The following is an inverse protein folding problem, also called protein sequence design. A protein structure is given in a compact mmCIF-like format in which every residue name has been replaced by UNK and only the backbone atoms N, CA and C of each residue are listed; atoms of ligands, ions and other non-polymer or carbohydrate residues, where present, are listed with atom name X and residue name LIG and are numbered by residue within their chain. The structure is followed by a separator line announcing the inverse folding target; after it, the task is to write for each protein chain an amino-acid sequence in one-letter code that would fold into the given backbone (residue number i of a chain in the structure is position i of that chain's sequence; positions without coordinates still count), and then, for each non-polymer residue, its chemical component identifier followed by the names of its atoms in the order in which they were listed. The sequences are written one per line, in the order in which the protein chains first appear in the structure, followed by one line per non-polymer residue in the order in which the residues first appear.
data_IF_736158977692
#
_entry.id   IF_736158977692
#
_cell.length_a   1.000
_cell.length_b   1.000
_cell.length_c   1.000
_cell.angle_alpha   90.00
_cell.angle_beta   90.00
_cell.angle_gamma   90.00
#
_symmetry.space_group_name_H-M   'P 1'
#
loop_
_entity.id
_entity.type
_entity.pdbx_description
1 polymer ?
#
# COMPACT_ATOMS: atom_id res chain seq x y z
N UNK A 1 -5.32 -13.07 13.02
CA UNK A 1 -5.24 -11.35 13.59
C UNK A 1 -4.49 -10.42 13.29
N UNK A 2 -4.56 -9.01 13.22
CA UNK A 2 -4.06 -8.09 12.94
C UNK A 2 -3.21 -7.77 14.07
N UNK A 3 -2.56 -7.02 13.98
CA UNK A 3 -1.76 -6.86 15.26
C UNK A 3 -2.00 -4.83 14.97
N UNK A 4 -1.28 -4.66 15.89
CA UNK A 4 -1.29 -3.04 16.15
C UNK A 4 -1.03 -1.97 15.50
N UNK A 5 0.11 -2.76 14.96
CA UNK A 5 1.07 -2.05 13.98
C UNK A 5 0.23 -1.79 12.82
N UNK A 6 -0.43 -3.29 12.58
CA UNK A 6 -1.22 -3.51 11.30
C UNK A 6 -2.05 -2.73 10.75
N UNK A 7 -3.34 -2.27 12.12
CA UNK A 7 -3.91 -0.96 12.26
C UNK A 7 -3.85 0.23 12.57
N UNK A 8 -2.38 0.41 12.56
CA UNK A 8 -1.78 1.73 12.44
C UNK A 8 -1.44 2.23 11.33
N UNK A 9 -1.12 1.00 10.22
CA UNK A 9 -0.94 1.25 9.05
C UNK A 9 -1.97 1.23 8.01
N UNK A 10 -3.34 0.96 8.47
CA UNK A 10 -4.12 0.77 7.83
C UNK A 10 -5.09 2.28 7.96
N UNK A 11 -5.02 2.55 8.99
CA UNK A 11 -5.33 3.99 9.27
C UNK A 11 -4.90 5.12 9.04
N UNK A 12 -3.43 4.71 9.15
CA UNK A 12 -2.20 6.03 8.39
C UNK A 12 -2.56 6.12 6.85
N UNK A 13 -3.13 5.21 6.49
CA UNK A 13 -2.90 4.59 4.65
C UNK A 13 -4.51 5.20 4.44
N UNK A 14 -5.55 5.64 4.98
CA UNK A 14 -6.47 5.60 5.12
C UNK A 14 -6.97 6.83 5.24
N UNK A 15 -6.12 7.35 6.35
CA UNK A 15 -6.34 9.02 6.13
C UNK A 15 -5.43 9.80 5.30
N UNK A 16 -4.78 9.31 4.50
CA UNK A 16 -4.32 9.87 3.25
C UNK A 16 -5.34 9.77 2.47
N UNK A 17 -5.53 9.17 2.02
CA UNK A 17 -6.68 8.49 0.81
C UNK A 17 -7.75 10.03 0.98
N UNK A 18 -8.53 9.81 2.92
CA UNK A 18 -9.09 10.78 3.33
C UNK A 18 -8.89 12.20 3.20
N UNK A 19 -7.75 12.53 3.31
CA UNK A 19 -7.30 13.80 3.32
C UNK A 19 -6.70 14.26 1.23
N UNK A 20 -6.34 13.34 0.66
CA UNK A 20 -6.73 13.88 -0.76
C UNK A 20 -7.73 13.22 -1.24
N UNK A 21 -9.34 13.71 -0.81
CA UNK A 21 -10.51 13.71 -1.56
C UNK A 21 -11.30 12.58 -1.42
N UNK A 22 -10.64 11.27 -1.30
CA UNK A 22 -11.38 10.37 -1.32
C UNK A 22 -12.27 9.69 -0.01
N UNK A 23 -13.73 9.47 -0.34
CA UNK A 23 -13.93 9.03 0.22
C UNK A 23 -13.69 7.34 0.75
N UNK A 24 -13.77 6.81 2.48
CA UNK A 24 -12.87 5.68 2.88
C UNK A 24 -14.11 4.97 3.87
N UNK A 25 -14.38 3.65 3.33
CA UNK A 25 -15.33 3.15 3.94
C UNK A 25 -14.39 1.19 4.37
N UNK A 26 -14.83 1.13 5.68
CA UNK A 26 -14.32 0.31 6.29
C UNK A 26 -15.48 -1.03 6.50
N UNK A 27 -14.83 -2.08 6.48
CA UNK A 27 -15.84 -3.27 5.64
C UNK A 27 -16.39 -3.65 7.07
N UNK A 28 -17.27 -4.49 7.80
CA UNK A 28 -17.67 -4.69 9.02
C UNK A 28 -16.99 -6.31 9.02
N UNK A 29 -16.98 -7.05 8.20
CA UNK A 29 -15.87 -8.29 8.04
C UNK A 29 -14.67 -7.96 7.20
N UNK A 30 -13.33 -8.05 7.96
CA UNK A 30 -12.49 -8.37 7.08
C UNK A 30 -12.07 -9.71 6.04
N UNK A 31 -12.66 -9.53 5.00
CA UNK A 31 -12.30 -10.78 4.03
C UNK A 31 -11.20 -10.65 2.81
N UNK A 32 -10.19 -9.47 3.54
CA UNK A 32 -8.96 -9.72 2.74
C UNK A 32 -8.49 -7.88 1.93
N UNK A 33 -10.11 -7.33 2.40
CA UNK A 33 -9.97 -5.96 1.72
C UNK A 33 -10.19 -5.19 3.08
N UNK A 34 -8.78 -4.09 3.38
CA UNK A 34 -8.99 -3.50 4.14
C UNK A 34 -9.81 -2.44 4.59
N UNK A 35 -10.41 -1.88 3.31
CA UNK A 35 -11.86 -0.69 3.32
C UNK A 35 -11.46 -0.54 1.48
N UNK A 36 -12.51 0.53 1.28
CA UNK A 36 -12.87 0.66 0.34
C UNK A 36 -12.82 1.98 -0.09
N UNK A 37 -12.20 2.81 -0.94
CA UNK A 37 -12.45 4.45 -1.82
C UNK A 37 -13.66 4.38 -2.66
N UNK A 38 -13.73 5.73 -2.58
CA UNK A 38 -14.87 6.15 -3.83
C UNK A 38 -14.49 8.03 -3.83
N UNK A 39 -14.18 8.27 -5.16
CA UNK A 39 -14.09 9.55 -5.36
C UNK A 39 -14.83 10.37 -6.98
N UNK A 40 -15.48 10.90 -7.29
CA UNK A 40 -16.22 11.25 -8.44
C UNK A 40 -14.70 11.73 -9.49
N UNK A 41 -14.60 11.15 -9.69
CA UNK A 41 -13.60 11.82 -11.07
C UNK A 41 -13.66 12.97 -11.98
N UNK A 42 -12.76 13.50 -12.40
CA UNK A 42 -12.85 15.06 -13.29
C UNK A 42 -14.16 14.44 -14.44
N UNK A 43 -14.02 13.56 -15.00
CA UNK A 43 -15.09 13.14 -15.98
C UNK A 43 -16.59 12.71 -15.53
N UNK A 44 -16.80 13.00 -13.96
CA UNK A 44 -18.22 12.95 -13.23
C UNK A 44 -18.23 11.35 -13.16
N UNK A 45 -17.56 10.38 -13.62
CA UNK A 45 -17.80 9.14 -12.92
C UNK A 45 -17.19 8.96 -11.75
N UNK A 46 -17.64 7.80 -11.34
CA UNK A 46 -17.50 7.55 -9.72
C UNK A 46 -16.72 6.56 -9.59
N UNK A 47 -15.33 6.62 -9.14
CA UNK A 47 -14.30 5.60 -8.93
C UNK A 47 -14.46 5.24 -7.77
N UNK A 48 -14.30 3.66 -7.59
CA UNK A 48 -14.63 2.57 -6.83
C UNK A 48 -13.04 1.88 -6.39
N UNK A 49 -12.11 1.68 -5.47
CA UNK A 49 -11.12 1.20 -5.35
C UNK A 49 -10.97 0.50 -4.59
N UNK A 50 -10.88 -1.17 -4.25
CA UNK A 50 -10.42 -1.63 -2.57
C UNK A 50 -9.38 -1.71 -2.65
N UNK A 51 -8.81 -1.56 -1.30
CA UNK A 51 -7.52 -1.21 -0.85
C UNK A 51 -7.16 -2.39 0.12
N UNK A 52 -5.95 -3.04 0.25
CA UNK A 52 -5.26 -3.62 0.69
C UNK A 52 -3.68 -3.17 1.40
N UNK A 53 -3.43 -3.00 2.58
CA UNK A 53 -2.51 -2.31 3.14
C UNK A 53 -1.04 -3.34 3.81
N UNK A 54 -0.21 -3.04 3.50
CA UNK A 54 0.60 -3.82 3.96
C UNK A 54 1.92 -3.27 4.32
N UNK A 55 2.22 -2.79 5.56
CA UNK A 55 3.01 -1.94 6.03
C UNK A 55 4.49 -2.38 5.59
N UNK A 56 5.37 -1.38 6.26
CA UNK A 56 6.76 -2.50 5.86
C UNK A 56 7.67 -1.99 6.71
N UNK A 57 8.43 -2.66 7.60
CA UNK A 57 9.08 -2.07 9.06
C UNK A 57 10.25 -2.62 8.79
N UNK A 58 11.78 -1.76 8.95
CA UNK A 58 12.77 -1.89 9.13
C UNK A 58 13.47 -3.52 10.43
N UNK A 59 13.55 -4.34 10.09
CA UNK A 59 13.74 -5.40 10.78
C UNK A 59 15.90 -5.15 11.51
N UNK A 60 15.40 -5.66 13.03
CA UNK A 60 16.95 -5.23 13.72
C UNK A 60 17.47 -6.38 13.95
N UNK A 61 16.51 -7.83 13.92
CA UNK A 61 17.14 -8.82 14.21
C UNK A 61 17.94 -9.32 12.51
N UNK A 62 18.11 -8.90 11.48
CA UNK A 62 18.59 -9.07 10.09
C UNK A 62 19.66 -8.09 9.72
N UNK A 63 19.88 -7.46 10.36
CA UNK A 63 20.88 -6.29 10.16
C UNK A 63 21.19 -5.84 8.62
N UNK A 64 21.80 -5.87 7.83
CA UNK A 64 22.23 -5.02 6.92
C UNK A 64 21.19 -6.31 5.20
N UNK A 65 20.43 -6.92 5.71
CA UNK A 65 19.79 -7.67 4.52
C UNK A 65 18.63 -6.55 4.16
N UNK A 66 18.80 -6.99 2.84
CA UNK A 66 17.33 -6.35 2.33
C UNK A 66 16.34 -7.01 2.22
N UNK A 67 15.32 -6.06 2.60
CA UNK A 67 13.82 -6.42 3.16
C UNK A 67 13.29 -6.19 1.83
N UNK A 68 12.54 -7.45 1.49
CA UNK A 68 12.28 -7.76 -0.13
C UNK A 68 10.58 -7.00 -0.13
N UNK A 69 10.13 -7.09 -1.07
CA UNK A 69 8.55 -6.96 -1.45
C UNK A 69 7.66 -8.18 -1.02
N UNK A 70 8.14 -8.72 -0.65
CA UNK A 70 7.10 -10.18 -0.20
C UNK A 70 6.00 -9.62 1.00
N UNK A 71 4.78 -9.54 0.25
CA UNK A 71 3.62 -8.95 1.21
C UNK A 71 2.75 -10.06 1.38
N UNK A 72 3.03 -11.50 1.47
CA UNK A 72 2.31 -12.37 2.11
C UNK A 72 1.46 -13.08 1.00
N UNK A 73 0.63 -13.77 1.68
CA UNK A 73 -0.69 -13.93 0.94
C UNK A 73 -1.89 -12.65 1.39
N UNK A 74 -2.69 -12.91 -0.09
CA UNK A 74 -3.17 -11.91 -1.03
C UNK A 74 -4.35 -12.74 -0.67
N UNK A 75 -5.36 -12.86 0.14
CA UNK A 75 -7.00 -13.38 -0.29
C UNK A 75 -8.03 -13.38 -0.97
N UNK A 76 -7.91 -11.83 -0.93
CA UNK A 76 -8.75 -11.33 -2.30
C UNK A 76 -8.13 -10.60 -3.19
N UNK A 77 -7.75 -10.56 -4.09
CA UNK A 77 -7.36 -9.65 -5.49
C UNK A 77 -8.61 -9.21 -6.63
N UNK A 78 -8.08 -7.69 -6.96
CA UNK A 78 -9.21 -7.83 -8.06
C UNK A 78 -8.45 -6.45 -8.45
N UNK A 79 -8.82 -6.17 -10.32
CA UNK A 79 -8.06 -5.62 -10.95
C UNK A 79 -7.85 -4.15 -10.39
N UNK A 80 -9.15 -3.64 -10.00
CA UNK A 80 -9.30 -2.35 -9.67
C UNK A 80 -8.68 -2.03 -8.48
N UNK A 81 -8.02 -2.72 -7.69
CA UNK A 81 -7.22 -2.36 -6.35
C UNK A 81 -6.63 -1.76 -5.89
N UNK A 82 -5.93 -1.55 -4.83
CA UNK A 82 -4.76 -1.07 -4.79
C UNK A 82 -4.29 -1.68 -3.71
N UNK A 83 -2.93 -1.84 -3.63
CA UNK A 83 -2.26 -2.30 -3.26
C UNK A 83 -0.74 -0.93 -2.27
N UNK A 84 -1.33 -0.53 -1.28
CA UNK A 84 -1.15 0.47 -0.56
C UNK A 84 0.09 -0.15 0.36
N UNK A 85 1.52 0.41 0.58
CA UNK A 85 2.17 -0.21 1.13
C UNK A 85 3.34 1.11 1.93
N UNK A 86 2.81 1.03 3.23
CA UNK A 86 3.82 2.28 3.96
C UNK A 86 4.72 1.50 4.07
N UNK A 87 6.45 2.63 4.22
CA UNK A 87 7.63 2.30 4.51
C UNK A 87 7.94 2.60 5.29
N UNK A 88 8.16 2.36 6.42
CA UNK A 88 8.21 3.24 7.66
C UNK A 88 9.88 3.27 8.67
N UNK A 89 10.44 4.04 8.68
CA UNK A 89 12.12 4.24 8.90
C UNK A 89 11.99 3.17 9.99
N UNK A 90 11.17 3.87 11.10
CA UNK A 90 11.47 2.95 12.54
C UNK A 90 10.49 2.13 12.97
N UNK A 91 10.94 0.81 13.87
CA UNK A 91 9.55 0.21 14.00
C UNK A 91 8.72 0.48 15.23
N UNK A 92 8.65 1.84 15.62
CA UNK A 92 7.91 2.65 16.56
C UNK A 92 6.68 3.46 16.02
N UNK A 93 5.80 3.96 16.43
CA UNK A 93 4.90 4.36 15.80
C UNK A 93 4.96 5.74 15.43
N UNK A 94 4.55 6.30 14.35
CA UNK A 94 5.01 7.43 13.52
C UNK A 94 4.88 7.49 12.01
N UNK A 95 5.05 8.61 11.26
CA UNK A 95 4.42 8.83 10.03
C UNK A 95 5.59 7.41 9.03
N UNK A 96 4.88 7.01 8.04
CA UNK A 96 5.78 6.59 7.25
C UNK A 96 6.99 7.69 6.43
N UNK A 97 8.04 6.94 5.71
CA UNK A 97 9.27 7.62 5.15
C UNK A 97 8.13 8.22 3.81
N UNK A 98 8.16 7.12 2.68
CA UNK A 98 6.93 7.07 1.92
C UNK A 98 5.88 6.13 2.04
N UNK A 99 5.00 5.60 1.07
CA UNK A 99 4.04 5.00 1.06
C UNK A 99 4.09 5.00 -0.75
N UNK A 100 4.20 3.26 -1.31
CA UNK A 100 3.80 2.88 -2.31
C UNK A 100 2.41 2.85 -2.62
N UNK A 101 1.33 3.45 -3.84
CA UNK A 101 0.19 3.11 -3.92
C UNK A 101 0.35 2.32 -5.31
N UNK A 102 0.57 0.88 -5.31
CA UNK A 102 0.38 0.10 -6.33
C UNK A 102 -0.59 -0.91 -6.66
N UNK A 103 -0.84 -0.69 -7.99
CA UNK A 103 -1.66 -1.36 -9.10
C UNK A 103 -1.50 -3.04 -9.01
N UNK A 104 -3.20 -3.57 -9.17
CA UNK A 104 -2.72 -5.51 -9.21
C UNK A 104 -1.59 -6.12 -10.12
N UNK A 105 -1.42 -5.27 -10.99
CA UNK A 105 -0.93 -5.40 -12.46
C UNK A 105 0.85 -5.78 -12.26
N UNK A 106 0.86 -5.01 -11.00
CA UNK A 106 2.58 -4.44 -10.31
C UNK A 106 2.65 -5.79 -9.34
N UNK A 107 1.93 -7.30 -8.86
CA UNK A 107 1.56 -8.00 -8.09
C UNK A 107 2.09 -9.15 -8.70
N UNK A 108 3.32 -9.95 -8.22
CA UNK A 108 4.07 -10.53 -8.75
C UNK A 108 3.68 -12.05 -8.10
N UNK A 109 3.90 -13.37 -8.67
CA UNK A 109 3.43 -14.04 -7.53
C UNK A 109 5.22 -14.50 -7.24
N UNK A 110 4.79 -15.42 -6.24
CA UNK A 110 5.87 -16.10 -5.58
C UNK A 110 5.48 -17.26 -4.81
N UNK A 111 6.80 -17.97 -4.51
CA UNK A 111 6.64 -19.58 -3.81
C UNK A 111 5.97 -19.43 -2.90
N UNK A 112 5.42 -18.08 -1.86
CA UNK A 112 4.77 -18.83 -0.61
C UNK A 112 3.80 -17.40 -0.56
N UNK A 113 3.63 -16.96 -1.93
CA UNK A 113 2.37 -16.10 -1.63
C UNK A 113 2.58 -15.02 -2.60
N UNK A 114 2.64 -13.87 -2.87
CA UNK A 114 3.01 -12.64 -3.67
C UNK A 114 3.84 -11.54 -3.24
N UNK A 115 4.55 -11.27 -4.55
CA UNK A 115 5.20 -10.28 -4.30
C UNK A 115 5.51 -8.90 -4.67
N UNK A 116 5.35 -7.67 -4.18
CA UNK A 116 5.42 -6.58 -5.06
C UNK A 116 6.72 -5.75 -4.80
N UNK A 117 7.52 -5.02 -4.66
CA UNK A 117 8.98 -4.71 -4.76
C UNK A 117 8.87 -2.99 -5.22
N UNK A 118 8.31 -2.23 -4.42
CA UNK A 118 8.47 -0.94 -5.00
C UNK A 118 9.46 0.05 -4.57
N UNK A 119 9.92 -0.48 -3.31
CA UNK A 119 10.80 -0.09 -2.26
C UNK A 119 12.08 -1.57 -1.37
N UNK A 120 13.26 -1.18 -1.22
CA UNK A 120 13.49 -2.48 -0.48
C UNK A 120 14.46 -1.70 0.97
N UNK A 121 14.87 -2.32 2.15
CA UNK A 121 14.99 -1.87 3.36
C UNK A 121 16.84 -1.95 2.75
N UNK A 122 17.59 -0.98 2.66
CA UNK A 122 19.54 -1.28 2.70
C UNK A 122 19.91 -0.39 4.26
N UNK A 123 21.01 -0.86 4.69
CA UNK A 123 21.04 -0.35 6.31
C UNK A 123 20.24 -0.33 7.10
N UNK A 124 18.89 -0.80 7.33
CA UNK A 124 18.07 -0.77 7.87
C UNK A 124 17.07 0.67 7.61
N UNK A 125 17.19 0.96 6.39
CA UNK A 125 16.59 2.66 5.78
C UNK A 125 15.91 2.17 4.27
N UNK A 126 14.55 2.28 4.14
CA UNK A 126 13.84 2.00 3.01
C UNK A 126 14.32 3.29 1.89
N UNK A 127 14.55 2.21 0.89
CA UNK A 127 14.81 2.72 -0.28
C UNK A 127 14.08 2.99 -1.39
N UNK A 128 13.38 3.91 -1.97
CA UNK A 128 12.43 3.60 -3.51
C UNK A 128 13.40 3.32 -4.63
N UNK A 129 12.72 2.54 -5.08
CA UNK A 129 13.55 1.96 -6.60
C UNK A 129 12.67 2.89 -7.70
N UNK A 130 13.59 3.41 -8.52
CA UNK A 130 13.52 4.65 -9.34
C UNK A 130 12.33 4.18 -10.47
N UNK A 131 12.04 3.09 -11.03
CA UNK A 131 11.49 2.40 -11.88
C UNK A 131 9.67 2.64 -11.73
N UNK A 132 9.33 2.99 -10.27
CA UNK A 132 8.33 3.26 -9.21
C UNK A 132 8.09 3.62 -8.40
N UNK A 133 8.85 5.25 -9.25
CA UNK A 133 8.52 6.82 -8.47
C UNK A 133 7.54 7.03 -8.63
N UNK A 134 6.54 7.05 -9.93
CA UNK A 134 5.38 8.10 -10.30
C UNK A 134 4.27 6.80 -8.98
N UNK A 135 4.53 5.66 -8.49
CA UNK A 135 3.26 5.36 -7.37
C UNK A 135 3.66 5.39 -6.24
N UNK A 136 4.49 6.62 -5.79
CA UNK A 136 4.58 7.37 -4.94
C UNK A 136 4.09 8.79 -4.02
N UNK A 137 3.57 8.29 -2.92
CA UNK A 137 2.99 9.42 -2.37
C UNK A 137 2.05 10.28 -3.20
N UNK A 138 2.26 11.76 -3.42
CA UNK A 138 1.48 12.30 -4.14
C UNK A 138 1.32 11.70 -5.54
N UNK A 139 2.13 11.39 -6.19
CA UNK A 139 1.75 11.21 -7.51
C UNK A 139 1.51 9.83 -7.66
N UNK A 140 1.72 8.48 -6.62
CA UNK A 140 1.20 7.52 -6.79
C UNK A 140 -0.91 7.61 -6.37
N UNK A 141 -0.60 9.17 -5.19
CA UNK A 141 -2.00 9.22 -5.36
C UNK A 141 -3.50 9.91 -6.34
N UNK A 142 -2.22 10.49 -6.88
CA UNK A 142 -3.19 11.06 -9.06
C UNK A 142 -2.83 9.46 -9.50
N UNK A 143 -1.62 8.51 -9.91
CA UNK A 143 -2.35 7.36 -10.14
C UNK A 143 -3.64 6.77 -10.21
N UNK A 144 -3.93 6.53 -8.65
CA UNK A 144 -4.94 5.77 -8.13
C UNK A 144 -6.92 6.53 -8.76
N UNK A 145 -6.24 7.34 -9.32
CA UNK A 145 -7.69 8.62 -9.98
C UNK A 145 -7.71 8.20 -11.53
N UNK A 146 -6.46 7.58 -12.25
CA UNK A 146 -7.29 7.42 -13.49
C UNK A 146 -7.81 6.20 -14.15
N UNK A 147 -8.33 6.43 -14.94
CA UNK A 147 -9.21 5.19 -15.73
C UNK A 147 -7.96 3.99 -16.08
N UNK A 148 -6.92 4.74 -16.07
CA UNK A 148 -5.76 3.65 -17.11
C UNK A 148 -5.06 2.47 -15.72
N UNK A 149 -6.02 3.06 -14.53
CA UNK A 149 -5.11 2.09 -13.33
C UNK A 149 -5.26 0.96 -13.18
N UNK A 150 -5.94 -0.04 -13.77
CA UNK A 150 -6.40 -1.45 -13.69
C UNK A 150 -5.10 -1.93 -14.54
#
# INVERSE_FOLDING_TARGET
MATSRDYFAELYVAGLFADAGWNVYFPHRDRGMDFIISKTGADGQEIIRPVQVKGRYPRTDKTNKATYGYVGHLNQRHPQMVLAIPFFETADAGPALFVAFMPESRIKPNKRGVRCEPARFTGGKPCARREYNRYFDTEGLAQVELSSWA
#
